data_IF_947793359257
#
_entry.id   IF_947793359257
#
_cell.length_a   1.000
_cell.length_b   1.000
_cell.length_c   1.000
_cell.angle_alpha   90.00
_cell.angle_beta   90.00
_cell.angle_gamma   90.00
#
_symmetry.space_group_name_H-M   'P 1'
#
loop_
_entity.id
_entity.type
_entity.pdbx_description
1 polymer ?
#
# COMPACT_ATOMS: atom_id res chain seq x y z
N UNK A 1 13.13 34.89 46.30
CA UNK A 1 11.65 35.84 46.29
C UNK A 1 11.46 36.28 45.31
N UNK A 2 10.36 36.20 44.65
CA UNK A 2 8.79 35.21 45.06
C UNK A 2 8.49 34.25 43.92
N UNK A 3 8.42 33.03 44.31
CA UNK A 3 7.57 32.91 43.16
C UNK A 3 6.13 32.83 42.64
N UNK A 4 5.42 32.95 41.66
CA UNK A 4 4.29 32.79 41.18
C UNK A 4 3.73 31.49 40.10
N UNK A 5 3.51 30.76 40.92
CA UNK A 5 2.68 29.61 40.53
C UNK A 5 1.47 30.25 39.76
N UNK A 6 0.31 29.77 39.05
CA UNK A 6 -1.16 29.61 38.97
C UNK A 6 -1.68 30.10 37.78
N UNK A 7 -2.27 29.67 36.95
CA UNK A 7 -3.66 29.67 36.52
C UNK A 7 -3.76 27.87 35.51
N UNK A 8 -4.10 27.18 36.09
CA UNK A 8 -4.69 25.80 35.65
C UNK A 8 -6.18 26.54 35.18
N UNK A 9 -6.36 25.40 33.97
CA UNK A 9 -7.69 26.12 33.04
C UNK A 9 -8.05 24.74 32.81
N UNK A 10 -8.98 24.25 33.62
CA UNK A 10 -9.21 22.97 33.40
C UNK A 10 -10.58 22.87 33.12
N UNK A 11 -11.78 22.06 32.45
CA UNK A 11 -12.37 21.80 32.40
C UNK A 11 -13.14 22.32 30.67
N UNK A 12 -13.56 21.07 29.79
CA UNK A 12 -14.22 20.93 28.88
C UNK A 12 -14.36 19.23 28.89
N UNK A 13 -15.00 18.70 29.08
CA UNK A 13 -15.72 17.36 29.32
C UNK A 13 -16.97 17.84 28.19
N UNK A 14 -17.53 16.79 27.37
CA UNK A 14 -18.67 16.86 26.65
C UNK A 14 -18.73 15.49 26.44
N UNK A 15 -19.59 14.75 27.25
CA UNK A 15 -19.94 13.04 27.13
C UNK A 15 -21.20 13.15 26.64
N UNK A 16 -21.40 12.05 25.83
CA UNK A 16 -23.09 11.29 25.65
C UNK A 16 -23.69 12.03 24.81
N UNK A 17 -23.90 11.54 23.63
CA UNK A 17 -25.56 11.16 23.33
C UNK A 17 -25.78 9.68 22.40
N UNK A 18 -25.87 9.02 22.97
CA UNK A 18 -26.60 7.39 22.45
C UNK A 18 -28.13 7.41 22.58
N UNK A 19 -28.92 7.62 21.61
CA UNK A 19 -30.31 7.35 21.51
C UNK A 19 -30.32 6.20 20.38
N UNK A 20 -31.84 5.28 21.22
CA UNK A 20 -31.92 3.84 20.34
C UNK A 20 -32.59 3.79 19.34
N UNK A 21 -32.57 3.11 18.72
CA UNK A 21 -33.30 1.83 17.41
C UNK A 21 -34.82 2.32 17.82
N UNK A 22 -35.76 2.48 17.05
CA UNK A 22 -37.31 2.05 16.41
C UNK A 22 -36.93 2.46 14.83
N UNK A 23 -37.18 0.82 14.06
CA UNK A 23 -38.57 -0.14 13.99
C UNK A 23 -39.27 0.72 12.66
N UNK A 24 -39.40 -0.02 11.58
CA UNK A 24 -40.11 0.82 11.20
C UNK A 24 -40.62 -0.43 10.09
N UNK A 25 -41.61 -1.12 10.65
CA UNK A 25 -42.54 -2.59 10.18
C UNK A 25 -43.08 -1.82 9.59
N UNK A 26 -43.05 -3.12 7.94
CA UNK A 26 -44.22 -3.21 6.64
C UNK A 26 -43.61 -3.68 5.99
N UNK A 27 -44.02 -4.34 4.76
CA UNK A 27 -45.26 -5.70 5.05
C UNK A 27 -45.21 -6.28 3.93
N UNK A 28 -45.25 -7.59 3.75
CA UNK A 28 -46.36 -8.30 3.00
C UNK A 28 -45.21 -9.24 2.01
N UNK A 29 -45.67 -10.50 1.89
CA UNK A 29 -45.55 -11.39 0.60
C UNK A 29 -44.60 -13.04 0.71
N UNK A 30 -45.36 -13.98 1.30
CA UNK A 30 -45.39 -14.70 -0.12
C UNK A 30 -44.68 -16.23 0.45
N UNK A 31 -45.13 -16.90 1.50
CA UNK A 31 -45.26 -18.65 0.85
C UNK A 31 -44.79 -18.93 -0.23
N UNK A 32 -43.97 -20.07 0.40
CA UNK A 32 -44.09 -22.03 -0.53
C UNK A 32 -43.01 -22.70 0.32
N UNK A 33 -42.81 -23.79 0.59
CA UNK A 33 -42.67 -25.45 0.17
C UNK A 33 -40.90 -25.47 -0.28
N UNK A 34 -40.19 -26.48 0.25
CA UNK A 34 -41.43 -27.74 0.53
C UNK A 34 -39.62 -28.54 1.64
N UNK A 35 -40.24 -29.63 2.36
CA UNK A 35 -39.84 -30.39 3.38
C UNK A 35 -38.41 -31.30 2.19
N UNK A 36 -37.51 -31.61 2.43
CA UNK A 36 -36.67 -32.76 1.37
C UNK A 36 -35.72 -33.88 3.02
N UNK A 37 -36.02 -34.64 3.24
CA UNK A 37 -34.99 -35.97 4.02
C UNK A 37 -34.91 -36.24 2.76
N UNK A 38 -33.50 -37.21 3.25
CA UNK A 38 -32.90 -38.10 2.30
C UNK A 38 -31.24 -38.36 2.02
N UNK A 39 -30.57 -39.18 2.98
CA UNK A 39 -29.42 -39.95 2.77
C UNK A 39 -29.38 -40.58 0.89
N UNK A 40 -28.13 -40.81 1.54
CA UNK A 40 -27.57 -41.65 -0.06
C UNK A 40 -25.86 -41.90 0.38
N UNK A 41 -25.17 -42.82 0.92
CA UNK A 41 -23.99 -43.45 0.32
C UNK A 41 -23.76 -43.60 -0.37
N UNK A 42 -22.49 -43.45 -0.86
CA UNK A 42 -21.55 -44.41 -2.66
C UNK A 42 -20.74 -44.21 -2.41
N UNK A 43 -19.40 -45.24 -2.19
CA UNK A 43 -18.43 -45.95 -2.54
C UNK A 43 -17.23 -45.57 -3.33
N UNK A 44 -15.99 -45.64 -2.81
CA UNK A 44 -15.12 -45.72 -3.53
C UNK A 44 -14.65 -45.60 -4.94
N UNK A 45 -13.39 -45.40 -5.24
CA UNK A 45 -12.35 -45.40 -6.17
C UNK A 45 -11.03 -45.19 -6.04
N UNK A 46 -10.17 -46.04 -5.75
CA UNK A 46 -8.23 -45.95 -5.67
C UNK A 46 -8.02 -45.05 -7.12
N UNK A 47 -7.34 -44.25 -7.22
CA UNK A 47 -6.48 -44.25 -7.59
C UNK A 47 -5.17 -43.27 -7.22
N UNK A 48 -4.07 -44.31 -7.20
CA UNK A 48 -2.96 -44.37 -7.28
C UNK A 48 -2.26 -44.03 -8.46
N UNK A 49 -1.65 -42.95 -8.52
CA UNK A 49 -1.26 -42.20 -9.48
C UNK A 49 0.33 -41.48 -9.21
N UNK A 50 1.26 -41.53 -9.82
CA UNK A 50 2.77 -41.63 -9.62
C UNK A 50 2.94 -39.68 -9.88
N UNK A 51 3.62 -39.44 -9.35
CA UNK A 51 4.79 -38.35 -9.71
C UNK A 51 4.48 -37.50 -10.38
N UNK A 52 4.61 -35.84 -9.58
CA UNK A 52 5.89 -34.96 -10.24
C UNK A 52 6.14 -34.33 -8.69
N UNK A 53 7.54 -34.89 -9.12
CA UNK A 53 8.51 -34.21 -8.57
C UNK A 53 9.16 -32.81 -10.17
N UNK A 54 8.59 -31.66 -9.38
CA UNK A 54 9.05 -30.45 -10.38
C UNK A 54 7.82 -29.53 -9.92
N UNK A 55 8.12 -28.22 -9.18
CA UNK A 55 9.44 -27.39 -9.37
C UNK A 55 9.62 -26.30 -8.49
N UNK A 56 11.41 -26.60 -8.06
CA UNK A 56 11.63 -25.17 -7.22
C UNK A 56 12.09 -24.12 -8.19
N UNK A 57 10.91 -23.29 -8.03
CA UNK A 57 11.04 -22.11 -8.47
C UNK A 57 9.07 -21.55 -7.91
N UNK A 58 9.35 -21.70 -7.03
CA UNK A 58 7.77 -20.83 -6.42
C UNK A 58 8.03 -19.72 -5.70
N UNK A 59 9.11 -19.03 -6.06
CA UNK A 59 8.95 -17.39 -5.35
C UNK A 59 9.00 -16.70 -6.04
N UNK A 60 9.08 -16.55 -7.59
CA UNK A 60 8.55 -15.20 -8.22
C UNK A 60 7.31 -15.21 -8.54
N UNK A 61 6.22 -16.36 -8.90
CA UNK A 61 4.99 -16.27 -9.14
C UNK A 61 4.50 -15.67 -8.10
N UNK A 62 4.59 -15.31 -6.88
CA UNK A 62 3.86 -14.83 -5.60
C UNK A 62 3.52 -13.15 -6.62
N UNK A 63 4.86 -12.82 -6.36
CA UNK A 63 5.13 -10.98 -6.24
C UNK A 63 4.04 -10.79 -7.64
N UNK A 64 4.21 -11.30 -8.58
CA UNK A 64 3.32 -11.30 -10.27
C UNK A 64 1.85 -11.35 -9.72
N UNK A 65 1.36 -12.60 -9.06
CA UNK A 65 -0.04 -13.00 -8.82
C UNK A 65 -0.98 -12.32 -8.11
N UNK A 66 -0.92 -10.87 -8.11
CA UNK A 66 -1.94 -10.00 -7.39
C UNK A 66 -2.83 -9.04 -7.98
N UNK A 67 -3.73 -8.62 -7.95
CA UNK A 67 -4.60 -7.71 -7.88
C UNK A 67 -3.45 -5.87 -7.70
N UNK A 68 -4.02 -4.94 -8.62
CA UNK A 68 -3.71 -3.65 -8.32
C UNK A 68 -3.05 -3.52 -6.58
N UNK A 69 -2.58 -3.21 -5.75
CA UNK A 69 -2.04 -2.89 -4.50
C UNK A 69 -1.54 -1.58 -4.40
N UNK A 70 -2.55 -1.07 -3.06
CA UNK A 70 -2.03 0.55 -2.61
C UNK A 70 -1.48 0.30 -1.23
N UNK A 71 -0.54 1.18 -0.65
CA UNK A 71 -0.68 1.09 0.97
C UNK A 71 0.61 2.01 1.46
N UNK A 72 0.78 2.58 2.56
CA UNK A 72 1.60 3.63 2.93
C UNK A 72 2.80 2.77 3.57
N UNK A 73 3.72 3.54 3.25
CA UNK A 73 4.91 3.20 3.64
C UNK A 73 4.75 2.89 5.27
N UNK A 74 5.83 1.86 5.99
CA UNK A 74 5.61 1.47 7.35
C UNK A 74 7.02 2.26 7.78
N UNK A 75 8.10 2.22 7.53
CA UNK A 75 9.29 2.64 7.87
C UNK A 75 9.37 4.27 8.55
N UNK A 76 10.57 4.54 9.06
CA UNK A 76 10.31 5.35 10.00
C UNK A 76 10.64 6.98 8.88
N UNK A 77 9.97 7.76 9.26
CA UNK A 77 10.35 8.98 8.04
C UNK A 77 11.58 9.84 8.01
N UNK A 78 11.47 9.83 6.79
CA UNK A 78 13.07 10.13 6.44
C UNK A 78 13.38 11.98 6.20
N UNK A 79 14.75 12.56 6.04
CA UNK A 79 14.54 13.77 5.74
C UNK A 79 15.97 14.12 4.23
N UNK A 80 15.77 14.73 3.19
CA UNK A 80 16.17 14.69 2.37
C UNK A 80 16.42 16.52 2.12
N UNK A 81 17.71 16.40 1.46
CA UNK A 81 17.84 17.88 1.21
C UNK A 81 17.91 17.98 -0.70
N UNK A 82 17.37 19.39 -1.30
CA UNK A 82 17.62 19.45 -2.30
C UNK A 82 17.56 21.08 -2.98
N UNK A 83 18.34 21.48 -3.97
CA UNK A 83 18.34 23.14 -4.53
C UNK A 83 16.78 23.48 -4.87
N UNK A 84 16.92 24.89 -4.87
CA UNK A 84 15.43 25.63 -5.21
C UNK A 84 15.32 25.10 -6.52
N UNK A 85 16.25 24.85 -7.38
CA UNK A 85 16.52 24.82 -8.92
C UNK A 85 15.86 23.13 -9.38
N UNK A 86 15.61 22.40 -8.02
CA UNK A 86 15.05 20.78 -8.52
C UNK A 86 13.62 20.68 -9.07
N UNK A 87 13.19 19.54 -9.07
CA UNK A 87 12.16 19.49 -9.69
C UNK A 87 11.10 19.92 -8.46
N UNK A 88 9.85 19.42 -8.63
CA UNK A 88 8.66 19.58 -7.45
C UNK A 88 9.21 19.09 -6.45
N UNK A 89 8.77 19.09 -5.62
CA UNK A 89 9.40 18.71 -4.18
C UNK A 89 8.65 17.42 -3.57
N UNK A 90 7.25 17.08 -4.39
CA UNK A 90 6.49 15.72 -3.96
C UNK A 90 7.43 14.37 -4.99
N UNK A 91 7.95 15.54 -6.26
CA UNK A 91 9.12 14.28 -7.11
C UNK A 91 10.09 13.81 -6.76
N UNK A 92 10.44 14.83 -6.01
CA UNK A 92 11.92 14.73 -5.01
C UNK A 92 11.77 13.61 -3.92
N UNK A 93 10.30 14.21 -3.24
CA UNK A 93 10.39 13.33 -2.21
C UNK A 93 9.57 11.97 -2.80
N UNK A 94 9.16 11.67 -3.82
CA UNK A 94 9.03 9.78 -4.50
C UNK A 94 10.68 9.38 -4.76
N UNK A 95 11.68 10.10 -5.27
CA UNK A 95 12.87 9.61 -5.61
C UNK A 95 13.43 9.41 -3.93
N UNK A 96 13.50 9.97 -3.42
CA UNK A 96 14.34 9.96 -1.98
C UNK A 96 13.65 8.41 -1.74
N UNK A 97 12.17 8.73 -1.46
CA UNK A 97 11.61 7.39 -1.07
C UNK A 97 12.44 5.70 -1.93
N UNK A 98 12.12 6.25 -3.23
CA UNK A 98 12.64 5.13 -4.02
C UNK A 98 13.92 4.91 -4.02
N UNK A 99 14.77 5.71 -3.77
CA UNK A 99 16.60 5.33 -3.31
C UNK A 99 16.90 4.82 -1.78
N UNK A 100 15.77 5.12 -1.22
CA UNK A 100 15.99 4.48 0.65
C UNK A 100 15.30 2.99 0.61
N UNK A 101 14.63 3.06 -0.18
CA UNK A 101 13.95 1.47 -0.34
C UNK A 101 15.14 0.47 -1.36
N UNK A 102 16.02 1.09 -2.00
CA UNK A 102 17.02 0.82 -2.92
C UNK A 102 18.03 0.29 -2.09
N UNK A 103 18.10 1.16 -1.08
CA UNK A 103 19.71 0.99 -0.14
C UNK A 103 19.34 0.24 0.90
N UNK A 104 17.93 0.25 1.51
CA UNK A 104 17.32 -1.03 2.62
C UNK A 104 17.42 -2.45 1.70
N UNK A 105 17.06 -2.94 0.83
CA UNK A 105 16.42 -4.01 0.44
C UNK A 105 17.76 -4.62 -0.38
N UNK A 106 18.72 -3.57 -0.68
CA UNK A 106 19.92 -4.05 -1.94
C UNK A 106 19.60 -4.04 -3.24
N UNK A 107 18.85 -3.40 -3.23
CA UNK A 107 18.33 -3.66 -4.92
C UNK A 107 18.52 -2.96 -5.48
N UNK A 108 18.57 -2.70 -7.10
CA UNK A 108 18.30 -1.36 -8.06
C UNK A 108 16.92 -1.34 -8.96
N UNK A 109 15.96 -0.52 -8.48
CA UNK A 109 15.09 -0.16 -9.29
C UNK A 109 14.88 0.05 -10.70
N UNK A 110 14.78 -1.08 -11.51
CA UNK A 110 14.99 -0.61 -12.79
C UNK A 110 13.42 -0.23 -13.44
N UNK A 111 13.67 0.58 -14.34
CA UNK A 111 12.34 0.80 -15.15
C UNK A 111 11.48 0.18 -15.71
N UNK A 112 11.88 -0.83 -15.85
CA UNK A 112 10.58 -2.32 -16.26
C UNK A 112 9.96 -2.50 -15.40
N UNK A 113 10.56 -2.87 -14.04
CA UNK A 113 9.69 -3.11 -12.78
C UNK A 113 9.28 -2.43 -11.80
N UNK A 114 10.11 -1.09 -11.78
CA UNK A 114 10.03 0.08 -10.40
C UNK A 114 10.02 1.54 -10.80
N UNK A 115 9.43 2.67 -10.28
CA UNK A 115 9.96 3.79 -10.52
C UNK A 115 9.33 4.34 -9.48
N UNK A 116 9.71 5.99 -9.00
CA UNK A 116 9.07 7.12 -8.47
C UNK A 116 8.18 7.33 -9.07
N UNK A 117 6.69 8.05 -8.17
CA UNK A 117 5.71 8.27 -9.12
C UNK A 117 5.33 9.80 -8.03
N UNK A 118 4.66 10.70 -8.67
CA UNK A 118 3.49 11.52 -8.21
C UNK A 118 2.66 12.42 -8.80
N UNK A 119 1.49 11.87 -8.27
CA UNK A 119 0.21 12.67 -8.69
C UNK A 119 -0.21 13.77 -8.51
N UNK A 120 0.25 14.54 -9.09
CA UNK A 120 0.10 15.93 -8.14
C UNK A 120 -1.38 16.83 -7.86
N UNK A 121 -2.61 16.00 -8.48
CA UNK A 121 -3.85 16.03 -8.45
C UNK A 121 -4.18 15.88 -7.16
N UNK A 122 -3.46 14.77 -6.20
CA UNK A 122 -4.15 14.46 -4.68
C UNK A 122 -2.64 14.69 -3.81
N UNK A 123 -1.76 15.21 -4.52
CA UNK A 123 0.09 15.57 -3.96
C UNK A 123 0.54 13.91 -3.49
N UNK A 124 0.55 12.96 -3.93
CA UNK A 124 0.90 12.12 -3.20
C UNK A 124 1.96 11.68 -3.95
N UNK A 125 2.83 11.05 -3.58
CA UNK A 125 4.38 10.69 -3.25
C UNK A 125 4.08 8.85 -3.44
N UNK A 126 5.14 8.26 -4.54
CA UNK A 126 5.02 7.03 -4.10
C UNK A 126 5.86 6.60 -5.25
N UNK A 127 5.99 4.94 -4.30
CA UNK A 127 6.76 3.98 -5.42
C UNK A 127 6.54 3.71 -5.56
N UNK A 128 6.29 3.05 -7.08
CA UNK A 128 5.96 2.33 -8.03
C UNK A 128 6.19 0.96 -8.45
N UNK A 129 5.55 -0.23 -8.37
CA UNK A 129 6.09 -1.57 -8.86
C UNK A 129 5.19 -1.88 -9.34
N UNK A 130 5.96 -2.56 -10.82
CA UNK A 130 4.90 -3.06 -12.26
C UNK A 130 5.06 -4.29 -12.32
N UNK A 131 4.38 -5.28 -12.62
CA UNK A 131 3.96 -6.44 -13.08
C UNK A 131 3.49 -6.35 -14.56
N UNK A 132 4.39 -6.70 -15.46
CA UNK A 132 3.62 -6.82 -17.30
C UNK A 132 3.56 -8.07 -17.80
N UNK A 133 1.98 -8.41 -18.06
CA UNK A 133 1.59 -9.59 -18.83
C UNK A 133 1.41 -9.41 -20.03
N UNK A 134 1.93 -10.40 -21.03
CA UNK A 134 1.51 -10.24 -22.13
C UNK A 134 0.18 -10.69 -22.79
N UNK A 135 -0.12 -10.62 -24.34
CA UNK A 135 -1.78 -10.90 -24.46
C UNK A 135 -2.31 -12.08 -23.86
N UNK A 136 -1.10 -13.36 -23.83
CA UNK A 136 -1.82 -14.54 -23.10
C UNK A 136 -1.80 -14.96 -21.75
N UNK A 137 -2.09 -13.39 -21.68
CA UNK A 137 -1.76 -13.55 -19.77
C UNK A 137 -0.67 -13.86 -18.57
N UNK A 138 0.41 -14.59 -19.23
CA UNK A 138 1.42 -14.51 -18.63
C UNK A 138 2.47 -13.67 -18.59
N UNK A 139 3.08 -13.53 -17.43
CA UNK A 139 3.98 -12.38 -16.86
C UNK A 139 5.31 -12.58 -17.36
N UNK A 140 5.71 -11.21 -18.33
CA UNK A 140 6.84 -10.91 -18.74
C UNK A 140 8.04 -10.01 -17.83
N UNK A 141 7.39 -9.49 -16.94
CA UNK A 141 8.08 -8.24 -16.18
C UNK A 141 7.33 -8.70 -14.77
N UNK A 142 8.36 -9.40 -13.89
CA UNK A 142 8.18 -9.13 -12.05
C UNK A 142 9.04 -8.59 -11.54
N UNK A 143 7.98 -8.04 -10.67
CA UNK A 143 9.33 -7.35 -9.45
C UNK A 143 10.08 -8.46 -8.65
N UNK A 144 11.85 -8.30 -8.36
CA UNK A 144 12.40 -9.30 -7.55
C UNK A 144 11.95 -9.13 -6.30
N UNK A 145 11.34 -8.03 -5.75
CA UNK A 145 10.93 -7.92 -4.43
C UNK A 145 9.34 -8.37 -4.17
N UNK A 146 8.98 -8.71 -3.19
CA UNK A 146 7.59 -8.72 -2.47
C UNK A 146 6.93 -7.49 -1.85
N UNK A 147 5.82 -7.46 -2.63
CA UNK A 147 4.87 -5.91 -2.13
C UNK A 147 4.91 -5.47 -0.64
N UNK A 148 5.43 -6.62 0.18
CA UNK A 148 5.19 -6.32 0.99
C UNK A 148 6.37 -6.22 1.67
N UNK A 149 7.39 -6.55 1.76
CA UNK A 149 8.91 -6.11 1.85
C UNK A 149 8.97 -4.82 1.23
N UNK A 150 8.87 -4.61 0.62
CA UNK A 150 8.93 -2.83 -0.11
C UNK A 150 8.12 -1.93 0.83
N UNK A 151 6.42 -2.42 1.41
CA UNK A 151 5.89 -1.46 2.38
C UNK A 151 6.82 -1.04 3.23
N UNK A 152 7.29 -2.65 3.59
CA UNK A 152 8.09 -2.84 5.34
C UNK A 152 9.22 -1.11 5.13
N UNK A 153 10.14 -1.22 4.35
CA UNK A 153 11.03 -0.56 3.75
C UNK A 153 10.79 1.08 3.55
N UNK A 154 9.67 1.29 3.19
CA UNK A 154 9.37 2.54 2.62
C UNK A 154 8.76 3.36 3.93
N UNK A 155 9.39 4.36 3.77
CA UNK A 155 9.19 5.30 4.64
C UNK A 155 7.94 5.87 4.56
N UNK A 156 7.45 6.03 5.59
CA UNK A 156 6.05 6.63 5.82
C UNK A 156 5.56 8.07 4.78
N UNK A 157 6.66 8.73 5.56
CA UNK A 157 6.76 10.01 5.19
C UNK A 157 8.10 10.59 5.11
N UNK A 158 8.64 11.85 4.05
CA UNK A 158 9.46 11.96 3.51
C UNK A 158 9.70 13.62 3.30
N UNK A 159 10.31 13.90 4.56
CA UNK A 159 10.33 15.78 4.52
C UNK A 159 11.97 16.25 3.69
N UNK A 160 11.25 16.98 2.58
CA UNK A 160 12.30 17.28 1.99
C UNK A 160 12.36 19.03 2.08
N UNK A 161 14.01 19.17 2.45
CA UNK A 161 13.98 20.94 2.80
C UNK A 161 14.75 21.16 1.56
N UNK A 162 14.32 22.10 0.91
CA UNK A 162 15.16 23.45 -0.40
C UNK A 162 15.62 24.22 0.27
N UNK A 163 17.06 24.04 0.17
CA UNK A 163 18.24 24.82 -0.13
C UNK A 163 18.33 26.19 -0.64
N UNK A 164 17.81 27.02 -0.36
CA UNK A 164 17.39 28.43 -1.03
C UNK A 164 18.53 29.65 -0.76
N UNK A 165 19.92 29.57 -1.44
CA UNK A 165 20.90 30.82 -1.36
C UNK A 165 20.07 32.44 -0.14
N UNK A 166 20.44 32.69 0.53
CA UNK A 166 20.13 33.73 1.16
C UNK A 166 18.71 33.67 2.45
N UNK A 167 17.61 32.70 1.96
CA UNK A 167 16.65 32.77 2.68
C UNK A 167 16.48 31.80 4.00
N UNK A 168 15.32 31.73 4.72
CA UNK A 168 15.00 30.61 5.45
C UNK A 168 14.79 29.13 4.75
N UNK A 169 15.26 28.14 4.50
CA UNK A 169 14.89 26.97 4.56
C UNK A 169 13.29 26.68 4.39
N UNK A 170 13.28 26.49 2.72
CA UNK A 170 11.68 25.89 3.16
C UNK A 170 11.30 24.67 2.84
N UNK A 171 10.86 23.91 2.77
CA UNK A 171 10.25 22.26 2.72
C UNK A 171 9.15 22.06 2.47
N UNK A 172 8.87 20.72 2.03
CA UNK A 172 7.52 20.11 2.25
C UNK A 172 7.84 18.66 2.40
N UNK A 173 6.38 18.62 2.90
CA UNK A 173 6.44 16.62 3.83
C UNK A 173 5.47 15.91 3.06
N UNK A 174 5.73 15.00 2.67
CA UNK A 174 4.72 14.23 1.51
C UNK A 174 4.92 12.43 1.93
N UNK A 175 3.88 12.29 2.56
CA UNK A 175 3.06 10.90 2.94
C UNK A 175 3.73 9.39 1.71
N UNK A 176 4.39 9.09 1.89
CA UNK A 176 4.64 8.00 0.94
C UNK A 176 4.04 6.56 0.76
N UNK A 177 3.44 6.46 -0.35
CA UNK A 177 2.47 5.12 -0.74
C UNK A 177 3.32 4.15 -1.83
N UNK A 178 3.42 2.70 -1.77
CA UNK A 178 3.82 2.13 -2.60
C UNK A 178 2.28 1.70 -2.72
N UNK A 179 3.04 1.41 -4.31
CA UNK A 179 1.30 1.10 -5.07
C UNK A 179 1.83 -0.08 -6.32
N UNK A 180 1.35 -1.39 -6.32
CA UNK A 180 1.60 -2.32 -7.24
C UNK A 180 0.66 -2.05 -8.34
N UNK A 181 1.10 -1.92 -9.60
CA UNK A 181 0.24 -1.93 -10.85
C UNK A 181 0.72 -3.17 -11.55
N UNK A 182 -0.50 -3.90 -12.26
CA UNK A 182 -0.66 -4.91 -13.32
C UNK A 182 -0.77 -4.15 -14.80
N UNK A 183 0.51 -4.11 -15.40
CA UNK A 183 -0.07 -3.35 -16.93
C UNK A 183 -0.20 -4.42 -17.83
N UNK A 184 -0.42 -4.72 -19.27
CA UNK A 184 -0.30 -5.54 -20.67
C UNK A 184 0.26 -4.70 -21.60
N UNK A 185 1.24 -5.12 -21.74
CA UNK A 185 2.51 -4.72 -22.97
C UNK A 185 1.37 -4.50 -24.14
N UNK A 186 2.44 -3.61 -24.64
CA UNK A 186 1.14 -2.96 -25.90
C UNK A 186 1.77 -2.98 -27.13
#
# INVERSE_FOLDING_TARGET
>A
MVSRLSRRSLLGLSTTASVVLAGCLGGSGGDKTDDFNGGGETDDSTTEDEQSENDEDGSNATNCSVSERHEQGRADPIETTVSDDDEPCGVEAARAAVRHVEEQLETEFDSSWGSPGYVSRSGEARVNLFAIQNTDGEYVTCPPVSFDEVVEVTPAEVTVRIEVEDEEDEGCTHEIYVNQIVEQEG
#
